data_IF_978575668537
#
_entry.id   IF_978575668537
#
_cell.length_a   1.000
_cell.length_b   1.000
_cell.length_c   1.000
_cell.angle_alpha   90.00
_cell.angle_beta   90.00
_cell.angle_gamma   90.00
#
_symmetry.space_group_name_H-M   'P 1'
#
loop_
_entity.id
_entity.type
_entity.pdbx_description
1 polymer ?
#
# COMPACT_ATOMS: atom_id res chain seq x y z
N UNK A 1 -1.37 18.89 -19.58
CA UNK A 1 -1.10 17.94 -18.29
C UNK A 1 -0.22 18.53 -17.97
N UNK A 2 -0.19 19.42 -16.86
CA UNK A 2 0.30 19.67 -15.33
C UNK A 2 1.53 18.64 -15.05
N UNK A 3 2.91 18.78 -15.40
CA UNK A 3 3.68 18.14 -14.41
C UNK A 3 3.33 17.12 -12.83
N UNK A 4 2.21 18.64 -12.22
CA UNK A 4 1.70 17.53 -10.74
C UNK A 4 0.81 16.37 -11.56
N UNK A 5 0.39 15.82 -13.21
CA UNK A 5 -0.81 15.13 -13.47
C UNK A 5 0.19 13.59 -13.12
N UNK A 6 1.67 13.81 -13.55
CA UNK A 6 2.30 12.71 -13.63
C UNK A 6 2.76 11.69 -12.58
N UNK A 7 2.42 10.60 -12.92
CA UNK A 7 2.91 9.74 -11.56
C UNK A 7 4.01 8.78 -11.95
N UNK A 8 4.69 9.30 -10.62
CA UNK A 8 6.35 8.83 -10.65
C UNK A 8 5.97 6.93 -10.15
N UNK A 9 6.69 6.65 -11.23
CA UNK A 9 6.57 5.04 -10.66
C UNK A 9 7.12 4.72 -10.13
N UNK A 10 8.69 4.97 -9.98
CA UNK A 10 9.74 4.96 -9.07
C UNK A 10 9.76 5.25 -8.00
N UNK A 11 9.02 6.18 -7.40
CA UNK A 11 8.41 6.86 -6.18
C UNK A 11 7.53 5.41 -5.56
N UNK A 12 6.72 5.38 -6.02
CA UNK A 12 5.10 4.10 -6.09
C UNK A 12 6.20 3.16 -5.57
N UNK A 13 6.86 2.09 -6.08
CA UNK A 13 8.04 0.99 -6.13
C UNK A 13 8.62 1.17 -4.91
N UNK A 14 9.33 2.51 -3.91
CA UNK A 14 9.79 2.16 -3.38
C UNK A 14 9.14 2.41 -1.70
N UNK A 15 7.59 2.94 -2.30
CA UNK A 15 6.66 3.19 -1.03
C UNK A 15 6.40 1.79 -0.91
N UNK A 16 5.86 0.93 -1.95
CA UNK A 16 5.60 -0.42 -2.11
C UNK A 16 6.41 -1.35 -1.12
N UNK A 17 7.37 -1.41 -1.56
CA UNK A 17 8.91 -1.79 -0.74
C UNK A 17 8.86 -1.56 0.53
N UNK A 18 9.20 -0.47 1.03
CA UNK A 18 8.58 0.10 2.27
C UNK A 18 7.60 -0.63 3.07
N UNK A 19 6.32 -0.07 2.35
CA UNK A 19 4.92 -0.76 2.88
C UNK A 19 5.18 -2.09 3.33
N UNK A 20 5.99 -3.38 2.46
CA UNK A 20 6.18 -3.94 2.44
C UNK A 20 7.04 -4.65 3.86
N UNK A 21 8.16 -4.10 4.05
CA UNK A 21 8.96 -4.82 4.26
C UNK A 21 9.17 -3.67 6.30
N UNK A 22 8.25 -3.06 6.31
CA UNK A 22 8.06 -2.05 7.67
C UNK A 22 6.85 -1.89 8.27
N UNK A 23 6.46 -2.83 9.22
CA UNK A 23 5.24 -3.62 9.95
C UNK A 23 5.17 -1.79 10.71
N UNK A 24 5.83 -1.08 11.18
CA UNK A 24 5.85 0.23 11.46
C UNK A 24 5.42 1.37 11.07
N UNK A 25 5.92 1.58 9.74
CA UNK A 25 5.24 2.25 8.78
C UNK A 25 3.88 2.01 8.67
N UNK A 26 3.66 0.87 8.38
CA UNK A 26 2.53 0.14 7.49
C UNK A 26 1.12 0.40 8.97
N UNK A 27 1.50 0.03 10.20
CA UNK A 27 0.43 0.41 11.49
C UNK A 27 0.09 2.03 11.19
N UNK A 28 1.21 2.56 11.58
CA UNK A 28 0.74 4.21 10.74
C UNK A 28 0.42 4.66 9.90
N UNK A 29 0.67 3.89 9.43
CA UNK A 29 -0.30 4.77 7.64
C UNK A 29 -1.75 4.23 7.39
N UNK A 30 -2.31 3.17 8.15
CA UNK A 30 -3.58 2.36 8.70
C UNK A 30 -4.30 3.71 9.40
N UNK A 31 -3.61 4.19 10.20
CA UNK A 31 -4.67 5.60 11.00
C UNK A 31 -4.51 6.81 10.42
N UNK A 32 -3.39 6.79 9.70
CA UNK A 32 -2.98 8.63 9.21
C UNK A 32 -2.13 8.59 8.11
N UNK A 33 -2.95 7.82 6.41
CA UNK A 33 -2.05 7.58 5.45
C UNK A 33 -1.61 9.14 5.14
N UNK A 34 -1.82 10.28 4.81
CA UNK A 34 -1.35 10.95 4.28
C UNK A 34 -0.35 11.54 5.14
N UNK A 35 -0.66 11.91 6.73
CA UNK A 35 0.40 12.28 7.38
C UNK A 35 1.55 11.06 7.76
N UNK A 36 1.47 9.84 7.80
CA UNK A 36 2.84 8.74 7.57
C UNK A 36 3.11 8.77 6.28
N UNK A 37 2.55 9.28 5.25
CA UNK A 37 3.56 9.94 4.14
C UNK A 37 4.21 10.89 3.94
N UNK A 38 3.58 11.59 4.06
CA UNK A 38 4.74 12.78 4.94
C UNK A 38 5.58 12.86 5.31
N UNK A 39 5.71 11.93 6.87
CA UNK A 39 6.79 12.10 7.66
C UNK A 39 7.74 11.35 7.05
N UNK A 40 7.11 10.63 6.51
CA UNK A 40 8.45 9.09 5.46
C UNK A 40 9.23 9.98 4.17
N UNK A 41 8.70 11.18 4.09
CA UNK A 41 9.41 11.93 2.92
C UNK A 41 8.65 11.56 1.42
N UNK A 42 7.55 10.94 1.57
CA UNK A 42 6.90 10.45 0.33
C UNK A 42 5.21 11.62 -0.21
N UNK A 43 5.76 12.50 -0.65
CA UNK A 43 5.05 13.55 -0.64
C UNK A 43 4.25 13.31 -2.37
N UNK A 44 3.50 12.86 -2.25
CA UNK A 44 2.54 12.07 -3.67
C UNK A 44 1.56 13.37 -4.40
N UNK A 45 1.55 13.48 -5.41
CA UNK A 45 0.61 14.07 -5.78
C UNK A 45 -0.46 13.60 -5.93
N UNK A 46 -2.04 14.38 -6.34
CA UNK A 46 -3.47 14.05 -6.46
C UNK A 46 -3.29 12.33 -7.06
N UNK A 47 -2.97 12.11 -8.59
CA UNK A 47 -3.29 10.70 -8.78
C UNK A 47 -2.88 9.71 -8.17
N UNK A 48 -1.11 10.34 -8.01
CA UNK A 48 -0.23 9.10 -6.71
C UNK A 48 -1.44 8.51 -5.54
N UNK A 49 -2.15 9.49 -5.26
CA UNK A 49 -2.42 9.90 -3.70
C UNK A 49 -3.83 8.76 -4.21
N UNK A 50 -4.30 8.96 -4.95
CA UNK A 50 -5.43 7.92 -5.54
C UNK A 50 -5.20 6.75 -6.17
N UNK A 51 -4.32 6.19 -6.16
CA UNK A 51 -3.75 4.75 -6.81
C UNK A 51 -3.47 4.28 -5.09
N UNK A 52 -2.82 5.06 -4.40
CA UNK A 52 -2.48 4.55 -3.12
C UNK A 52 -3.85 3.75 -2.27
N UNK A 53 -4.67 5.23 -2.33
CA UNK A 53 -5.77 4.93 -1.95
C UNK A 53 -7.06 3.54 -2.70
N UNK A 54 -6.86 3.69 -3.52
CA UNK A 54 -7.35 2.52 -4.22
C UNK A 54 -7.16 1.25 -4.12
N UNK A 55 -5.48 1.30 -4.19
CA UNK A 55 -5.12 -0.20 -3.97
C UNK A 55 -5.05 -0.48 -2.27
N UNK A 56 -5.19 0.05 -1.56
CA UNK A 56 -5.44 -0.14 0.16
C UNK A 56 -6.82 -0.49 0.11
N UNK A 57 -7.98 0.40 -0.47
CA UNK A 57 -9.29 -0.36 -0.84
C UNK A 57 -9.22 -1.65 -1.42
N UNK A 58 -8.94 -2.05 -1.98
CA UNK A 58 -8.85 -3.66 -2.72
C UNK A 58 -8.12 -4.53 -2.20
N UNK A 59 -7.29 -4.47 -1.55
CA UNK A 59 -6.64 -4.68 -0.02
C UNK A 59 -7.21 -5.73 0.91
N UNK A 60 -8.08 -4.34 1.62
CA UNK A 60 -9.09 -4.50 2.36
C UNK A 60 -10.28 -5.33 2.08
N UNK A 61 -10.73 -5.11 0.56
CA UNK A 61 -12.08 -5.83 0.25
C UNK A 61 -11.50 -7.32 -0.10
N UNK A 62 -10.34 -7.49 -0.39
CA UNK A 62 -9.71 -8.99 -0.54
C UNK A 62 -9.56 -9.75 0.93
N UNK A 63 -10.15 -8.76 1.69
CA UNK A 63 -9.65 -9.69 3.34
C UNK A 63 -8.16 -9.93 3.82
N UNK A 64 -7.23 -9.17 2.67
CA UNK A 64 -5.73 -9.11 2.94
C UNK A 64 -5.35 -7.88 3.87
N UNK A 65 -5.55 -7.64 5.17
CA UNK A 65 -5.03 -6.77 6.13
C UNK A 65 -3.74 -6.84 6.26
N UNK A 66 -3.40 -6.26 5.35
CA UNK A 66 -1.96 -5.56 4.57
C UNK A 66 -0.73 -5.28 6.06
N UNK A 67 -1.77 -4.88 7.06
CA UNK A 67 -1.10 -4.30 8.24
C UNK A 67 -0.99 -5.71 9.67
N UNK A 68 -1.52 -6.29 9.11
CA UNK A 68 -1.50 -7.67 10.53
C UNK A 68 0.44 -8.21 10.13
N UNK A 69 0.68 -8.11 11.00
CA UNK A 69 2.05 -8.24 11.74
C UNK A 69 2.22 -10.29 10.96
N UNK A 70 1.70 -10.65 10.48
CA UNK A 70 2.05 -12.09 10.43
C UNK A 70 2.49 -12.66 8.45
N UNK A 71 3.84 -12.33 8.27
CA UNK A 71 4.13 -13.02 7.07
C UNK A 71 2.93 -13.87 6.10
N UNK A 72 2.90 -13.90 4.91
CA UNK A 72 1.51 -14.46 4.47
C UNK A 72 2.46 -16.16 4.35
N UNK A 73 1.96 -16.68 4.93
CA UNK A 73 2.15 -18.37 5.05
C UNK A 73 1.41 -19.10 4.16
N UNK A 74 2.23 -19.62 3.72
CA UNK A 74 2.05 -20.70 2.01
C UNK A 74 0.72 -20.67 2.25
N UNK A 75 -0.29 -21.75 3.50
CA UNK A 75 -1.35 -22.20 3.06
C UNK A 75 -2.34 -20.90 2.96
N UNK A 76 -1.59 -19.55 3.71
CA UNK A 76 -2.77 -18.42 3.61
C UNK A 76 -2.76 -17.84 2.23
N UNK A 77 -1.34 -17.87 1.42
CA UNK A 77 -1.98 -17.47 -0.35
C UNK A 77 -2.22 -18.66 -1.18
N UNK A 78 -2.09 -20.17 -1.06
CA UNK A 78 -2.90 -21.17 -1.55
C UNK A 78 -4.68 -20.94 -1.38
N UNK A 79 -4.44 -20.80 -0.02
CA UNK A 79 -6.15 -20.39 0.16
C UNK A 79 -6.64 -18.80 -0.65
N UNK A 80 -6.21 -17.94 -0.70
CA UNK A 80 -6.51 -16.66 -1.56
C UNK A 80 -6.60 -17.23 -3.36
N UNK A 81 -5.44 -17.96 -3.35
CA UNK A 81 -5.41 -18.43 -5.08
C UNK A 81 -7.09 -19.87 -5.65
N UNK A 82 -7.35 -20.39 -4.23
CA UNK A 82 -8.17 -21.35 -4.59
C UNK A 82 -9.74 -20.52 -4.41
N UNK A 83 -9.90 -19.42 -3.69
CA UNK A 83 -11.08 -18.71 -3.62
C UNK A 83 -11.33 -18.21 -4.96
N UNK A 84 -9.99 -18.13 -5.61
CA UNK A 84 -10.96 -17.56 -7.03
C UNK A 84 -11.16 -18.36 -8.09
N UNK A 85 -10.92 -19.44 -8.17
CA UNK A 85 -11.30 -20.98 -9.09
C UNK A 85 -13.08 -21.69 -8.55
#
# INVERSE_FOLDING_TARGET
MTEDDEVRIDLLTRLAEHAMTDVAFRAEARDDLAGTLTRHGYDLNGPEMALVSEFRASLEAAGIDFFLDHPLDRDQIEAILASRS
#
